data_IF_510031950421
#
_entry.id   IF_510031950421
#
_cell.length_a   1.000
_cell.length_b   1.000
_cell.length_c   1.000
_cell.angle_alpha   90.00
_cell.angle_beta   90.00
_cell.angle_gamma   90.00
#
_symmetry.space_group_name_H-M   'P 1'
#
loop_
_entity.id
_entity.type
_entity.pdbx_description
1 polymer ?
#
# COMPACT_ATOMS: atom_id res chain seq x y z
N UNK A 1 57.48 -3.67 -34.77
CA UNK A 1 57.03 -4.93 -35.23
C UNK A 1 57.17 -6.32 -34.34
N UNK A 2 58.41 -7.04 -34.39
CA UNK A 2 58.36 -8.44 -33.84
C UNK A 2 58.51 -8.08 -32.35
N UNK A 3 58.91 -7.43 -32.05
CA UNK A 3 58.58 -7.13 -30.15
C UNK A 3 57.12 -6.62 -29.55
N UNK A 4 56.22 -5.90 -30.51
CA UNK A 4 55.05 -6.03 -30.06
C UNK A 4 54.33 -6.65 -29.92
N UNK A 5 54.28 -7.87 -31.04
CA UNK A 5 53.56 -9.05 -31.12
C UNK A 5 54.42 -10.07 -30.18
N UNK A 6 55.35 -10.29 -29.82
CA UNK A 6 56.24 -10.80 -28.74
C UNK A 6 54.97 -10.14 -27.47
N UNK A 7 55.09 -9.31 -27.43
CA UNK A 7 54.47 -8.25 -25.79
C UNK A 7 52.50 -9.10 -26.10
N UNK A 8 52.13 -9.10 -27.05
CA UNK A 8 50.55 -9.31 -27.26
C UNK A 8 50.65 -10.96 -27.14
N UNK A 9 51.21 -11.92 -27.45
CA UNK A 9 51.48 -12.88 -27.17
C UNK A 9 51.56 -13.45 -25.97
N UNK A 10 52.24 -12.89 -25.05
CA UNK A 10 52.52 -12.72 -23.86
C UNK A 10 51.50 -12.29 -22.59
N UNK A 11 51.17 -11.39 -23.29
CA UNK A 11 49.25 -10.76 -22.39
C UNK A 11 48.76 -11.78 -22.84
N UNK A 12 48.63 -12.45 -24.00
CA UNK A 12 47.47 -13.62 -24.29
C UNK A 12 47.42 -14.58 -23.55
N UNK A 13 48.64 -14.86 -23.72
CA UNK A 13 49.06 -16.34 -22.50
C UNK A 13 49.09 -16.35 -21.42
N UNK A 14 49.16 -15.08 -20.67
CA UNK A 14 49.13 -14.60 -19.02
C UNK A 14 47.59 -14.96 -18.80
N UNK A 15 46.57 -13.91 -19.52
CA UNK A 15 45.19 -14.22 -19.33
C UNK A 15 44.79 -15.24 -19.69
N UNK A 16 45.22 -16.31 -20.77
CA UNK A 16 44.69 -17.45 -20.86
C UNK A 16 44.72 -18.19 -19.86
N UNK A 17 46.19 -18.13 -19.21
CA UNK A 17 46.52 -18.72 -17.97
C UNK A 17 45.88 -18.52 -16.16
N UNK A 18 45.97 -17.13 -16.42
CA UNK A 18 44.84 -16.75 -15.53
C UNK A 18 43.47 -16.94 -15.31
N UNK A 19 42.93 -16.98 -16.50
CA UNK A 19 41.46 -17.59 -16.75
C UNK A 19 41.15 -19.15 -16.62
N UNK A 20 42.58 -19.77 -16.63
CA UNK A 20 42.35 -21.41 -16.76
C UNK A 20 42.87 -21.79 -15.02
N UNK A 21 43.70 -21.10 -14.53
CA UNK A 21 43.90 -21.05 -13.37
C UNK A 21 42.99 -20.46 -11.89
N UNK A 22 42.62 -19.86 -12.46
CA UNK A 22 41.58 -18.62 -11.32
C UNK A 22 40.36 -18.26 -12.45
N UNK A 23 39.45 -19.05 -13.08
CA UNK A 23 38.18 -18.69 -13.45
C UNK A 23 37.27 -18.21 -12.96
N UNK A 24 36.95 -18.59 -11.41
CA UNK A 24 36.42 -17.92 -10.77
C UNK A 24 36.66 -16.63 -10.22
N UNK A 25 37.59 -16.03 -10.14
CA UNK A 25 38.00 -14.49 -9.91
C UNK A 25 38.11 -13.78 -11.69
N UNK A 26 38.18 -14.17 -12.34
CA UNK A 26 37.97 -13.77 -13.86
C UNK A 26 36.32 -13.49 -13.85
N UNK A 27 35.52 -14.40 -13.15
CA UNK A 27 34.08 -14.48 -14.01
C UNK A 27 32.79 -13.57 -12.58
N UNK A 28 33.66 -14.30 -11.46
CA UNK A 28 32.39 -14.43 -10.15
C UNK A 28 32.46 -12.73 -10.04
N UNK A 29 30.96 -12.40 -10.21
CA UNK A 29 30.73 -10.60 -9.82
C UNK A 29 31.12 -10.21 -8.48
N UNK A 30 31.92 -10.78 -7.95
CA UNK A 30 31.84 -10.34 -6.38
C UNK A 30 31.29 -11.29 -5.32
N UNK A 31 31.51 -11.56 -4.30
CA UNK A 31 31.13 -12.70 -3.21
C UNK A 31 29.70 -12.59 -2.77
N UNK A 32 29.74 -13.94 -2.63
CA UNK A 32 28.22 -14.25 -2.35
C UNK A 32 27.78 -13.97 -0.72
N UNK A 33 26.33 -13.91 -0.19
CA UNK A 33 26.08 -13.78 1.07
C UNK A 33 26.60 -14.91 1.57
N UNK A 34 26.15 -14.04 2.98
CA UNK A 34 26.50 -15.00 4.68
C UNK A 34 25.88 -16.43 4.41
N UNK A 35 25.31 -16.37 3.66
CA UNK A 35 24.53 -17.52 4.09
C UNK A 35 24.36 -18.85 2.66
N UNK A 36 25.00 -18.03 1.74
CA UNK A 36 25.84 -19.05 0.66
C UNK A 36 27.01 -19.18 0.32
N UNK A 37 28.09 -18.73 1.34
CA UNK A 37 29.18 -18.86 1.38
C UNK A 37 30.08 -20.12 0.77
N UNK A 38 29.14 -21.46 1.27
CA UNK A 38 29.56 -22.42 1.15
C UNK A 38 29.01 -23.17 -0.38
N UNK A 39 28.69 -22.23 -0.87
CA UNK A 39 27.91 -22.67 -2.42
C UNK A 39 29.06 -21.90 -3.03
N UNK A 40 29.92 -20.79 -3.23
CA UNK A 40 30.90 -20.14 -3.90
C UNK A 40 31.11 -20.99 -4.90
N UNK A 41 31.64 -22.34 -4.36
CA UNK A 41 32.51 -23.51 -5.50
C UNK A 41 31.52 -23.68 -6.33
N UNK A 42 30.40 -24.40 -6.27
CA UNK A 42 29.15 -24.10 -7.09
C UNK A 42 28.40 -23.67 -7.75
N UNK A 43 28.76 -22.92 -8.82
CA UNK A 43 28.29 -21.60 -9.77
C UNK A 43 26.89 -21.88 -10.35
N UNK A 44 26.69 -23.42 -10.69
CA UNK A 44 25.41 -23.91 -11.17
C UNK A 44 24.33 -24.55 -10.61
N UNK A 45 24.91 -24.45 -8.97
CA UNK A 45 23.98 -24.77 -8.07
C UNK A 45 22.47 -23.55 -8.44
N UNK A 46 22.87 -22.32 -8.60
CA UNK A 46 21.87 -21.15 -8.74
C UNK A 46 22.09 -20.65 -10.26
N UNK A 47 22.94 -21.29 -11.15
CA UNK A 47 23.06 -20.79 -12.48
C UNK A 47 22.53 -21.80 -13.21
N UNK A 48 22.18 -21.46 -14.70
CA UNK A 48 21.95 -22.10 -15.47
C UNK A 48 23.10 -21.11 -16.93
N UNK A 49 23.76 -22.51 -17.36
CA UNK A 49 24.23 -21.38 -18.49
C UNK A 49 23.62 -20.85 -19.46
N UNK A 50 24.06 -19.41 -19.98
CA UNK A 50 23.25 -18.65 -20.48
C UNK A 50 22.15 -17.81 -20.41
N UNK A 51 21.48 -18.69 -19.38
CA UNK A 51 19.94 -18.25 -19.10
C UNK A 51 20.02 -17.69 -17.33
N UNK A 52 21.30 -17.13 -17.28
CA UNK A 52 21.46 -16.86 -15.89
C UNK A 52 21.22 -17.55 -14.45
N UNK A 53 20.19 -16.99 -13.32
CA UNK A 53 19.60 -17.98 -12.39
C UNK A 53 17.99 -17.86 -12.08
N UNK A 54 17.60 -18.72 -12.88
CA UNK A 54 16.18 -19.04 -13.20
C UNK A 54 15.71 -19.49 -11.71
N UNK A 55 14.44 -18.70 -11.79
CA UNK A 55 13.78 -18.69 -9.93
C UNK A 55 13.90 -20.14 -9.42
N UNK A 56 13.98 -21.08 -10.44
CA UNK A 56 13.50 -22.80 -9.61
C UNK A 56 14.46 -23.34 -8.96
N UNK A 57 16.12 -22.86 -9.55
CA UNK A 57 17.25 -23.15 -9.04
C UNK A 57 16.97 -22.55 -7.10
N UNK A 58 16.52 -21.66 -6.87
CA UNK A 58 16.39 -20.73 -5.68
C UNK A 58 15.41 -21.57 -5.03
N UNK A 59 14.34 -21.65 -5.64
CA UNK A 59 13.00 -22.28 -5.33
C UNK A 59 13.22 -23.89 -4.49
N UNK A 60 14.30 -24.49 -5.37
CA UNK A 60 14.75 -25.89 -4.78
C UNK A 60 14.87 -26.38 -3.41
N UNK A 61 15.81 -25.15 -3.08
CA UNK A 61 16.23 -24.96 -1.37
C UNK A 61 15.20 -23.56 -0.42
N UNK A 62 14.80 -22.98 -1.12
CA UNK A 62 13.81 -22.12 -0.96
C UNK A 62 12.27 -22.16 -1.50
N UNK A 63 11.50 -23.05 -1.16
CA UNK A 63 10.21 -23.16 -1.52
C UNK A 63 9.56 -21.73 -1.21
N UNK A 64 8.61 -21.01 -2.10
CA UNK A 64 8.00 -20.11 -1.51
C UNK A 64 7.43 -20.00 -0.96
N UNK A 65 6.24 -21.08 -0.38
CA UNK A 65 5.17 -21.57 0.82
C UNK A 65 6.09 -22.06 2.07
N UNK A 66 7.18 -21.93 1.80
CA UNK A 66 8.19 -22.27 3.25
C UNK A 66 8.88 -21.00 3.91
N UNK A 67 8.86 -20.23 3.26
CA UNK A 67 10.03 -18.74 3.20
C UNK A 67 9.70 -18.37 4.75
N UNK A 68 10.59 -18.41 5.72
CA UNK A 68 9.69 -17.50 7.07
C UNK A 68 9.48 -18.51 8.25
N UNK A 69 8.56 -19.80 7.37
CA UNK A 69 7.87 -20.86 8.42
C UNK A 69 9.11 -22.18 8.51
N UNK A 70 9.46 -22.45 7.37
CA UNK A 70 10.87 -23.82 7.57
C UNK A 70 12.33 -23.58 7.43
N UNK A 71 13.17 -24.37 7.35
CA UNK A 71 14.37 -24.26 7.09
C UNK A 71 14.09 -24.47 5.28
N UNK A 72 15.98 -24.54 5.12
CA UNK A 72 15.89 -25.23 3.62
C UNK A 72 15.61 -26.84 4.20
N UNK A 73 15.85 -27.40 4.94
CA UNK A 73 15.65 -28.43 5.09
C UNK A 73 14.47 -29.18 5.30
N UNK A 74 13.13 -28.27 5.10
CA UNK A 74 12.30 -28.63 5.57
C UNK A 74 11.41 -28.25 7.31
N UNK A 75 12.65 -28.45 8.03
CA UNK A 75 12.26 -28.60 9.75
C UNK A 75 11.98 -27.02 10.09
N UNK A 76 10.50 -27.04 10.95
CA UNK A 76 9.94 -25.82 11.25
C UNK A 76 10.78 -24.94 11.72
N UNK A 77 10.63 -23.34 11.97
CA UNK A 77 11.33 -22.54 12.41
C UNK A 77 10.90 -22.01 13.86
N UNK A 78 11.56 -22.15 14.99
CA UNK A 78 10.92 -21.87 16.44
C UNK A 78 9.79 -20.40 16.59
N UNK A 79 10.36 -19.33 15.26
CA UNK A 79 9.35 -18.62 15.33
C UNK A 79 8.99 -18.66 14.14
N UNK A 80 7.74 -19.05 13.61
CA UNK A 80 7.22 -18.56 12.25
C UNK A 80 7.10 -17.32 11.78
N UNK A 81 7.28 -16.85 10.52
CA UNK A 81 6.73 -15.48 10.51
C UNK A 81 6.03 -15.92 9.08
N UNK A 82 4.77 -15.93 9.16
CA UNK A 82 3.37 -16.21 8.67
C UNK A 82 3.27 -15.26 6.95
N UNK A 83 3.33 -13.92 7.51
CA UNK A 83 3.22 -12.43 6.35
C UNK A 83 5.04 -13.10 5.54
N UNK A 84 6.29 -13.51 5.81
CA UNK A 84 7.22 -13.30 5.15
C UNK A 84 6.06 -14.78 3.98
N UNK A 85 5.90 -15.98 4.77
CA UNK A 85 5.62 -17.23 3.66
C UNK A 85 4.33 -16.62 2.68
N UNK A 86 3.60 -15.69 3.16
CA UNK A 86 2.56 -15.53 2.40
C UNK A 86 2.78 -14.35 1.25
N UNK A 87 3.78 -13.60 1.54
CA UNK A 87 4.90 -12.83 0.52
C UNK A 87 5.40 -13.32 -0.13
N UNK A 88 6.18 -14.62 0.12
CA UNK A 88 6.98 -15.62 -1.23
C UNK A 88 5.93 -16.13 -1.69
N UNK A 89 5.04 -17.11 -0.88
CA UNK A 89 3.79 -17.54 -1.91
C UNK A 89 3.08 -17.27 -2.87
N UNK A 90 2.79 -15.89 -2.85
CA UNK A 90 1.90 -14.41 -4.00
C UNK A 90 2.77 -13.82 -4.78
N UNK A 91 3.93 -14.00 -4.71
CA UNK A 91 5.03 -13.48 -5.41
C UNK A 91 5.32 -13.90 -6.81
N UNK A 92 4.90 -13.33 -8.15
CA UNK A 92 5.34 -13.69 -9.43
C UNK A 92 6.47 -13.55 -10.53
N UNK A 93 7.19 -12.80 -9.34
CA UNK A 93 8.76 -11.97 -9.56
C UNK A 93 9.94 -12.66 -9.24
N UNK A 94 11.02 -12.84 -10.25
CA UNK A 94 12.15 -13.79 -9.73
C UNK A 94 12.71 -13.24 -8.25
N UNK A 95 13.43 -14.25 -7.96
CA UNK A 95 13.91 -13.83 -6.40
C UNK A 95 15.10 -13.02 -6.14
N UNK A 96 15.81 -12.08 -7.55
CA UNK A 96 16.72 -11.64 -7.54
C UNK A 96 16.48 -10.25 -7.66
N UNK A 97 15.13 -9.73 -7.94
CA UNK A 97 14.54 -8.43 -7.93
C UNK A 97 14.28 -7.54 -6.86
N UNK A 98 14.23 -8.84 -5.44
CA UNK A 98 14.03 -8.50 -4.00
C UNK A 98 15.65 -8.79 -3.39
N UNK A 99 16.54 -9.98 -3.84
CA UNK A 99 17.22 -10.32 -3.44
C UNK A 99 18.50 -10.27 -4.05
N UNK A 100 19.80 -9.57 -4.04
CA UNK A 100 21.01 -9.62 -4.44
C UNK A 100 21.80 -10.48 -3.50
N UNK A 101 22.71 -11.46 -4.36
CA UNK A 101 23.56 -12.49 -4.12
C UNK A 101 24.60 -11.87 -4.13
N UNK A 102 25.13 -11.76 -5.21
CA UNK A 102 26.22 -11.01 -5.21
C UNK A 102 26.66 -9.85 -4.73
N UNK A 103 27.73 -9.26 -4.47
CA UNK A 103 28.57 -8.09 -3.98
C UNK A 103 28.28 -8.25 -2.35
N UNK A 104 28.01 -8.54 -1.58
CA UNK A 104 27.88 -9.00 -0.14
C UNK A 104 26.82 -7.67 0.49
N UNK A 105 25.58 -7.38 -0.54
CA UNK A 105 24.65 -6.87 0.09
C UNK A 105 23.34 -7.27 0.35
N UNK A 106 23.12 -7.54 1.55
CA UNK A 106 21.82 -8.36 2.25
C UNK A 106 20.89 -7.09 1.80
N UNK A 107 19.92 -7.19 0.55
CA UNK A 107 18.95 -6.41 -0.71
C UNK A 107 18.15 -6.00 0.88
N UNK A 108 18.05 -5.13 1.42
CA UNK A 108 17.26 -4.21 2.03
C UNK A 108 16.25 -3.59 1.60
N UNK A 109 15.92 -4.15 0.73
CA UNK A 109 14.44 -3.43 -0.41
C UNK A 109 13.53 -3.44 0.66
N UNK A 110 12.94 -2.31 1.07
CA UNK A 110 11.77 -1.83 1.63
C UNK A 110 10.58 -3.01 0.88
N UNK A 111 9.62 -3.54 1.07
CA UNK A 111 8.70 -4.00 0.42
C UNK A 111 7.90 -3.16 -0.26
N UNK A 112 7.19 -3.60 -1.74
CA UNK A 112 6.37 -2.50 -2.06
C UNK A 112 5.27 -3.36 -2.52
N UNK A 113 3.88 -3.10 -2.01
CA UNK A 113 2.74 -3.66 -3.15
C UNK A 113 2.83 -3.58 -4.09
N UNK A 114 3.46 -2.88 -5.15
CA UNK A 114 3.01 -3.09 -6.66
C UNK A 114 4.43 -4.20 -6.99
N UNK A 115 4.68 -5.02 -6.25
CA UNK A 115 5.21 -6.37 -6.87
C UNK A 115 4.37 -7.71 -6.60
N UNK A 116 3.13 -7.30 -5.58
CA UNK A 116 1.80 -8.61 -5.51
C UNK A 116 0.84 -8.33 -7.13
N UNK A 117 -0.09 -9.30 -6.98
CA UNK A 117 -1.18 -9.11 -7.94
C UNK A 117 -2.31 -8.50 -7.42
N UNK A 118 -3.20 -7.30 -7.99
CA UNK A 118 -3.38 -5.98 -7.57
C UNK A 118 -4.65 -6.64 -7.28
N UNK A 119 -5.43 -8.24 -7.03
CA UNK A 119 -6.32 -8.36 -6.23
C UNK A 119 -5.82 -9.31 -4.62
N UNK A 120 -4.39 -9.58 -4.52
CA UNK A 120 -3.55 -9.88 -3.26
C UNK A 120 -3.33 -8.30 -2.83
N UNK A 121 -3.14 -7.58 -3.53
CA UNK A 121 -2.81 -6.38 -2.55
C UNK A 121 -4.03 -5.58 -2.48
N UNK A 122 -5.05 -5.86 -2.52
CA UNK A 122 -6.12 -5.08 -2.23
C UNK A 122 -6.68 -6.05 -1.35
N UNK A 123 -6.41 -7.44 -0.85
CA UNK A 123 -6.76 -7.75 0.17
C UNK A 123 -5.83 -7.47 1.33
N UNK A 124 -5.54 -6.83 2.37
CA UNK A 124 -5.47 -5.88 3.57
C UNK A 124 -5.10 -6.90 4.40
N UNK A 125 -6.15 -7.42 4.95
CA UNK A 125 -6.19 -8.29 6.47
C UNK A 125 -5.30 -9.98 6.10
N UNK A 126 -5.36 -10.16 4.99
CA UNK A 126 -4.89 -11.56 4.81
C UNK A 126 -3.04 -11.19 5.57
N UNK A 127 -2.84 -10.39 5.10
CA UNK A 127 -1.27 -9.95 5.74
C UNK A 127 -0.98 -9.01 6.93
N UNK A 128 -1.98 -8.12 7.18
CA UNK A 128 -2.06 -6.74 8.24
C UNK A 128 -3.21 -6.92 9.53
N UNK A 129 -4.21 -8.23 9.55
CA UNK A 129 -4.85 -8.29 10.34
C UNK A 129 -4.64 -7.82 11.96
N UNK A 130 -3.58 -8.35 11.88
CA UNK A 130 -2.96 -8.04 13.33
C UNK A 130 -1.91 -6.49 13.41
N UNK A 131 -1.92 -5.96 12.51
CA UNK A 131 -1.59 -4.27 12.34
C UNK A 131 -2.52 -3.76 12.56
N UNK A 132 -3.63 -3.90 12.95
CA UNK A 132 -5.21 -2.71 12.99
C UNK A 132 -4.92 -2.53 14.36
N UNK A 133 -4.91 -1.18 14.62
CA UNK A 133 -5.05 -0.06 15.87
C UNK A 133 -6.11 -0.37 16.79
N UNK A 134 -6.11 -0.63 17.77
CA UNK A 134 -7.38 -0.55 18.89
C UNK A 134 -7.61 0.44 19.42
N UNK A 135 -8.37 1.27 18.72
CA UNK A 135 -8.54 2.77 18.96
C UNK A 135 -10.55 2.75 18.67
N UNK A 136 -10.96 3.85 19.17
CA UNK A 136 -12.36 4.10 18.76
C UNK A 136 -12.39 4.16 17.36
N UNK A 137 -11.58 4.60 16.49
CA UNK A 137 -11.82 4.82 15.28
C UNK A 137 -11.97 4.00 14.75
N UNK A 138 -10.99 2.76 14.84
CA UNK A 138 -10.60 1.73 13.66
C UNK A 138 -11.63 1.10 14.46
N UNK A 139 -12.34 0.83 15.81
CA UNK A 139 -13.15 0.12 16.14
C UNK A 139 -14.43 0.03 15.41
N UNK A 140 -14.89 1.76 15.43
CA UNK A 140 -15.85 1.78 14.40
C UNK A 140 -16.13 1.56 12.83
N UNK A 141 -14.93 1.96 12.76
CA UNK A 141 -14.57 1.47 10.97
C UNK A 141 -15.29 -0.59 10.68
N UNK A 142 -15.58 -0.19 9.16
CA UNK A 142 -15.36 -1.72 8.34
C UNK A 142 -14.14 -2.17 8.45
N UNK A 143 -14.43 -3.69 8.26
CA UNK A 143 -13.45 -4.33 7.79
C UNK A 143 -12.50 -3.89 6.47
N UNK A 144 -13.26 -3.00 5.69
CA UNK A 144 -12.49 -2.21 4.66
C UNK A 144 -11.58 -0.77 4.66
N UNK A 145 -9.96 -1.48 4.79
CA UNK A 145 -9.08 -0.27 4.77
C UNK A 145 -8.77 0.39 3.43
N UNK A 146 -9.50 -0.04 2.60
CA UNK A 146 -9.07 0.42 1.74
C UNK A 146 -9.87 2.20 1.45
N UNK A 147 -11.03 2.42 1.75
CA UNK A 147 -11.50 3.46 1.82
C UNK A 147 -10.81 4.94 2.30
N UNK A 148 -10.16 4.19 3.32
CA UNK A 148 -8.94 5.23 4.54
C UNK A 148 -7.51 5.38 4.36
N UNK A 149 -6.69 3.81 3.92
CA UNK A 149 -5.56 4.04 3.46
C UNK A 149 -5.02 3.59 2.15
N UNK A 150 -4.23 3.88 1.46
CA UNK A 150 -3.64 3.42 0.30
C UNK A 150 -2.41 2.43 0.73
N UNK A 151 -2.22 1.45 -0.64
CA UNK A 151 -0.82 0.49 -0.29
C UNK A 151 0.03 1.32 -0.74
N UNK A 152 0.74 2.25 -0.49
CA UNK A 152 1.89 3.43 -0.90
C UNK A 152 1.98 3.84 1.03
N UNK A 153 1.11 3.44 1.83
CA UNK A 153 1.35 3.52 3.46
C UNK A 153 -0.11 3.93 4.15
N UNK A 154 -0.15 3.36 5.49
CA UNK A 154 -1.07 3.65 6.67
C UNK A 154 -1.22 5.23 6.96
N UNK A 155 -0.22 6.13 6.40
CA UNK A 155 -0.30 7.57 7.03
C UNK A 155 0.58 8.29 6.09
N UNK A 156 -0.51 9.48 5.48
CA UNK A 156 -1.82 10.50 5.61
C UNK A 156 -2.90 9.02 5.55
N UNK A 157 -3.94 9.03 6.55
CA UNK A 157 -5.34 8.30 5.92
C UNK A 157 -5.32 9.45 4.70
N UNK A 158 -5.97 8.39 3.50
CA UNK A 158 -6.53 9.14 2.40
C UNK A 158 -8.16 9.86 2.23
N UNK A 159 -8.90 9.19 3.11
CA UNK A 159 -10.10 9.72 3.39
C UNK A 159 -10.58 10.95 4.00
N UNK A 160 -11.47 11.50 2.86
CA UNK A 160 -11.01 12.84 2.60
C UNK A 160 -12.80 13.84 2.91
N UNK A 161 -13.01 14.48 3.96
CA UNK A 161 -13.94 14.72 4.71
C UNK A 161 -14.05 15.56 3.65
N UNK A 162 -13.92 16.51 2.77
CA UNK A 162 -14.40 17.81 1.81
C UNK A 162 -15.51 16.63 1.00
N UNK A 163 -14.78 16.01 0.34
CA UNK A 163 -15.48 15.06 -0.58
C UNK A 163 -16.94 14.35 0.20
N UNK A 164 -17.03 14.06 1.07
CA UNK A 164 -18.01 13.23 2.14
C UNK A 164 -18.88 14.43 3.10
N UNK A 165 -18.56 15.30 3.69
CA UNK A 165 -19.13 16.07 4.53
C UNK A 165 -18.16 17.36 4.98
N UNK A 166 -18.14 18.93 4.38
CA UNK A 166 -17.35 19.94 4.50
C UNK A 166 -17.60 20.06 6.25
N UNK A 167 -16.41 20.36 7.10
CA UNK A 167 -16.56 20.96 7.95
C UNK A 167 -16.89 22.49 8.18
N UNK A 168 -17.70 23.12 9.50
CA UNK A 168 -17.97 24.64 9.56
C UNK A 168 -18.23 24.75 10.46
N UNK A 169 -18.08 26.55 10.76
CA UNK A 169 -18.62 26.89 12.73
C UNK A 169 -19.53 25.94 13.42
N UNK A 170 -20.37 25.16 12.34
CA UNK A 170 -22.03 24.65 13.27
C UNK A 170 -21.80 23.31 12.94
N UNK A 171 -20.46 22.56 12.33
CA UNK A 171 -20.65 21.44 12.37
C UNK A 171 -18.67 20.84 12.68
N UNK A 172 -18.29 21.52 13.72
CA UNK A 172 -16.54 21.31 13.93
C UNK A 172 -16.29 19.64 13.63
N UNK A 173 -15.08 19.71 13.46
CA UNK A 173 -14.22 18.03 13.28
C UNK A 173 -14.60 17.52 14.82
N UNK A 174 -15.24 17.20 15.55
CA UNK A 174 -15.74 16.18 16.44
C UNK A 174 -16.18 15.28 16.11
N UNK A 175 -15.52 14.02 16.07
CA UNK A 175 -15.99 12.74 15.47
C UNK A 175 -17.50 12.57 16.16
N UNK A 176 -17.72 12.60 17.63
CA UNK A 176 -18.76 12.11 17.89
C UNK A 176 -19.94 13.27 17.91
N UNK A 177 -19.95 13.98 17.09
CA UNK A 177 -20.90 14.69 16.93
C UNK A 177 -21.96 14.32 15.79
N UNK A 178 -21.07 14.07 14.92
CA UNK A 178 -21.81 12.71 14.02
C UNK A 178 -21.75 11.91 13.55
N UNK A 179 -20.67 11.05 14.59
CA UNK A 179 -20.66 9.37 14.64
C UNK A 179 -21.03 8.89 15.99
N UNK A 180 -21.70 8.42 15.89
CA UNK A 180 -22.68 7.93 17.26
C UNK A 180 -21.81 7.01 17.42
N UNK A 181 -21.09 6.51 19.12
CA UNK A 181 -20.14 5.57 19.81
C UNK A 181 -20.84 4.05 19.28
N UNK A 182 -19.69 3.00 18.94
CA UNK A 182 -20.42 1.59 18.50
C UNK A 182 -21.11 1.85 17.28
N UNK A 183 -21.20 2.72 16.34
CA UNK A 183 -22.19 2.50 15.46
C UNK A 183 -20.84 2.43 13.81
N UNK A 184 -21.11 2.22 13.27
CA UNK A 184 -20.32 2.46 11.57
C UNK A 184 -19.85 3.94 11.43
N UNK A 185 -19.39 3.99 11.18
CA UNK A 185 -18.73 5.68 10.37
C UNK A 185 -19.79 5.97 9.01
N UNK A 186 -20.24 4.48 8.21
CA UNK A 186 -20.87 4.73 7.19
C UNK A 186 -22.19 5.32 8.01
N UNK A 187 -22.69 4.96 8.83
CA UNK A 187 -24.38 6.02 9.47
C UNK A 187 -23.83 7.19 10.31
N UNK A 188 -24.88 8.08 9.90
CA UNK A 188 -24.35 9.66 10.54
C UNK A 188 -26.35 10.15 9.89
N UNK A 189 -26.82 11.23 10.68
CA UNK A 189 -28.05 11.24 10.42
C UNK A 189 -27.98 13.00 10.61
N UNK A 190 -28.55 13.34 9.61
CA UNK A 190 -28.81 14.93 9.36
C UNK A 190 -29.96 15.16 10.55
N UNK A 191 -31.17 14.54 10.57
CA UNK A 191 -31.73 15.22 11.44
C UNK A 191 -32.46 14.13 12.15
N UNK A 192 -31.22 13.85 13.31
CA UNK A 192 -30.53 13.70 14.48
C UNK A 192 -30.94 14.91 15.31
N UNK A 193 -30.42 15.85 14.33
CA UNK A 193 -29.68 17.28 14.77
C UNK A 193 -30.52 18.22 14.43
N UNK A 194 -30.80 18.32 13.33
CA UNK A 194 -31.64 19.19 11.96
C UNK A 194 -33.09 18.52 12.59
N UNK A 195 -33.52 20.11 12.72
CA UNK A 195 -35.43 19.90 13.71
C UNK A 195 -36.58 18.88 13.05
N UNK A 196 -36.65 18.29 14.72
CA UNK A 196 -37.78 17.49 14.77
C UNK A 196 -38.87 17.47 14.39
N UNK A 197 -39.23 17.29 13.75
CA UNK A 197 -40.11 17.59 11.98
C UNK A 197 -39.67 17.35 10.73
N UNK A 198 -39.48 16.28 9.96
CA UNK A 198 -39.21 16.14 8.64
C UNK A 198 -40.09 16.92 7.99
N UNK A 199 -41.62 16.75 8.47
CA UNK A 199 -42.85 17.68 7.75
C UNK A 199 -42.59 18.75 7.06
N UNK A 200 -42.21 19.60 7.73
CA UNK A 200 -41.69 21.06 8.12
C UNK A 200 -40.28 21.29 7.32
N UNK A 201 -39.37 20.76 7.44
CA UNK A 201 -38.26 20.65 6.40
C UNK A 201 -39.00 20.23 4.78
N UNK A 202 -39.19 19.43 4.68
CA UNK A 202 -40.09 18.80 3.66
C UNK A 202 -41.08 19.85 2.83
N UNK A 203 -41.95 20.87 3.43
CA UNK A 203 -42.70 21.70 3.57
C UNK A 203 -41.94 22.66 2.62
N UNK A 204 -40.92 23.28 3.39
CA UNK A 204 -39.79 24.01 3.00
C UNK A 204 -39.37 23.88 1.77
N UNK A 205 -38.60 22.86 1.77
CA UNK A 205 -38.06 22.59 0.36
C UNK A 205 -39.04 21.99 -0.69
N UNK A 206 -40.30 21.89 -0.44
CA UNK A 206 -41.72 22.21 -1.83
C UNK A 206 -41.74 23.51 -2.05
N UNK A 207 -41.72 24.24 -0.86
CA UNK A 207 -42.21 25.52 -1.75
C UNK A 207 -41.04 25.86 -2.76
N UNK A 208 -39.52 25.31 -2.39
CA UNK A 208 -38.29 25.37 -3.35
C UNK A 208 -38.47 24.84 -4.73
N UNK A 209 -39.48 23.91 -4.60
CA UNK A 209 -39.70 22.90 -5.48
C UNK A 209 -38.76 21.70 -5.57
N UNK A 210 -38.25 21.61 -4.86
CA UNK A 210 -37.01 20.41 -4.42
C UNK A 210 -38.07 19.05 -3.68
N UNK A 211 -38.53 17.91 -4.16
CA UNK A 211 -39.31 17.16 -3.57
C UNK A 211 -38.22 15.98 -3.64
N UNK A 212 -36.89 15.34 -3.82
CA UNK A 212 -36.42 14.56 -3.33
C UNK A 212 -35.43 15.37 -2.82
N UNK A 213 -35.05 14.31 -1.26
CA UNK A 213 -34.38 14.93 -0.29
C UNK A 213 -33.71 13.72 0.32
N UNK A 214 -33.34 12.91 -0.44
CA UNK A 214 -32.19 11.45 -0.56
C UNK A 214 -31.07 12.39 -0.27
N UNK A 215 -29.94 12.06 0.10
CA UNK A 215 -28.37 12.68 0.19
C UNK A 215 -28.45 13.91 0.55
N UNK A 216 -28.94 14.62 1.57
CA UNK A 216 -28.91 16.55 1.83
C UNK A 216 -27.53 16.67 1.29
N UNK A 217 -26.33 16.04 2.16
CA UNK A 217 -25.46 16.49 1.30
C UNK A 217 -24.75 16.62 -0.11
N UNK A 218 -25.51 16.60 -1.27
CA UNK A 218 -26.00 16.67 -2.56
C UNK A 218 -25.88 18.25 -3.00
N UNK A 219 -26.64 18.63 -1.96
CA UNK A 219 -26.98 20.41 -1.69
C UNK A 219 -26.48 21.00 -0.65
N UNK A 220 -26.04 20.09 0.33
CA UNK A 220 -25.67 20.74 1.66
C UNK A 220 -24.45 20.47 1.50
N UNK A 221 -22.92 20.56 1.48
CA UNK A 221 -22.16 19.54 1.70
C UNK A 221 -21.53 20.18 2.77
N UNK A 222 -21.65 21.28 3.70
CA UNK A 222 -21.49 21.64 5.14
C UNK A 222 -22.59 21.30 6.23
N UNK A 223 -23.88 21.18 5.60
CA UNK A 223 -24.97 21.02 6.22
C UNK A 223 -25.66 22.12 6.59
N UNK A 224 -24.75 23.22 6.63
CA UNK A 224 -25.73 24.75 6.65
C UNK A 224 -26.50 25.11 5.53
N UNK A 225 -28.11 25.52 5.46
CA UNK A 225 -29.02 25.82 4.67
C UNK A 225 -28.33 26.75 3.84
N UNK A 226 -27.36 27.50 4.19
CA UNK A 226 -27.04 28.82 2.78
C UNK A 226 -25.30 28.29 2.21
N UNK A 227 -25.19 27.15 2.16
CA UNK A 227 -24.22 26.48 1.89
C UNK A 227 -25.01 25.68 0.44
N UNK A 228 -25.73 26.01 -0.50
CA UNK A 228 -26.34 25.12 -1.15
C UNK A 228 -25.43 25.60 -2.45
N UNK A 229 -25.17 24.11 -3.06
CA UNK A 229 -24.11 23.92 -4.66
C UNK A 229 -24.62 24.49 -5.30
N UNK A 230 -24.74 25.40 -5.87
CA UNK A 230 -25.70 26.24 -7.42
C UNK A 230 -25.42 24.70 -8.26
N UNK A 231 -26.86 24.09 -8.56
CA UNK A 231 -26.56 23.45 -10.08
C UNK A 231 -26.65 24.75 -10.93
N UNK A 232 -25.40 24.43 -11.88
CA UNK A 232 -25.15 25.74 -12.70
C UNK A 232 -26.88 26.00 -13.30
N UNK A 233 -27.61 26.97 -13.16
CA UNK A 233 -28.84 27.19 -14.45
C UNK A 233 -29.87 27.72 -13.79
N UNK A 234 -30.19 28.09 -12.67
CA UNK A 234 -31.27 28.96 -12.54
C UNK A 234 -31.50 29.94 -11.18
N UNK A 235 -30.87 30.94 -11.43
CA UNK A 235 -30.82 32.11 -10.29
C UNK A 235 -32.19 32.05 -9.66
N UNK A 236 -32.23 32.10 -7.98
CA UNK A 236 -33.32 32.31 -7.43
C UNK A 236 -32.81 34.03 -6.24
N UNK A 237 -32.35 35.08 -6.70
CA UNK A 237 -32.23 35.95 -5.81
C UNK A 237 -33.31 36.13 -4.53
N UNK A 238 -32.96 35.33 -3.55
CA UNK A 238 -33.48 35.61 -2.26
C UNK A 238 -32.02 36.39 -1.49
N UNK A 239 -32.81 37.65 -1.00
CA UNK A 239 -31.72 38.51 -0.41
C UNK A 239 -31.05 37.90 0.86
N UNK A 240 -29.56 38.46 0.65
CA UNK A 240 -28.72 38.43 1.91
C UNK A 240 -29.65 39.38 2.72
N UNK A 241 -30.42 39.19 3.89
CA UNK A 241 -30.74 39.66 5.05
C UNK A 241 -29.59 39.09 6.05
N UNK A 242 -28.87 40.75 6.45
CA UNK A 242 -27.65 40.84 7.28
C UNK A 242 -28.82 40.88 8.22
N UNK A 243 -28.66 39.95 8.95
CA UNK A 243 -29.03 39.73 10.51
C UNK A 243 -27.76 40.80 11.24
N UNK A 244 -28.09 41.90 11.51
CA UNK A 244 -27.71 42.81 12.37
C UNK A 244 -27.55 42.20 13.75
N UNK A 245 -26.29 42.35 14.45
CA UNK A 245 -25.88 42.38 15.37
C UNK A 245 -26.94 42.94 16.47
N UNK A 246 -27.39 42.45 17.74
CA UNK A 246 -28.10 42.71 18.66
C UNK A 246 -27.89 41.54 20.05
N UNK A 247 -26.65 41.69 20.40
CA UNK A 247 -26.66 40.73 22.16
C UNK A 247 -26.13 42.25 22.86
N UNK A 248 -27.18 42.83 23.75
CA UNK A 248 -26.61 43.57 24.87
C UNK A 248 -26.21 42.09 25.53
#
# INVERSE_FOLDING_TARGET
>A
MRRTWVSLLLTLAAATSAAILFPYRAITPGTLSAGHLGQRDDCLSCHTLLRGAPAEKCAACHRPGDVGVRTTKGEPLAAPKERARRIHETLRTGCDRCHSEHGGRLGTRRFAHALLPAEVAAGCTACHADARPKDELHAAATSECAPCHGVSGWKPAAFDHERAFRFDRHHPPRCADCHAPGRSLKEYSCTGCHEHSLARMEAKHREEGVTNLDGCRRCHPSGDEDDTIRLEGRSLERGRKAHDRDDD
#
